data_IF_181813277995
#
_entry.id   IF_181813277995
#
_cell.length_a   1.000
_cell.length_b   1.000
_cell.length_c   1.000
_cell.angle_alpha   90.00
_cell.angle_beta   90.00
_cell.angle_gamma   90.00
#
_symmetry.space_group_name_H-M   'P 1'
#
loop_
_entity.id
_entity.type
_entity.pdbx_description
1 polymer ?
#
# COMPACT_ATOMS: atom_id res chain seq x y z
N UNK A 1 51.25 -1.73 -24.51
CA UNK A 1 50.58 -1.16 -23.66
C UNK A 1 49.06 -1.47 -23.82
N UNK A 2 48.28 -2.04 -22.95
CA UNK A 2 47.00 -2.87 -23.55
C UNK A 2 46.43 -1.94 -22.18
N UNK A 3 45.43 -1.00 -22.55
CA UNK A 3 44.62 0.12 -21.60
C UNK A 3 43.57 -1.09 -21.67
N UNK A 4 43.64 -1.53 -20.30
CA UNK A 4 42.36 -2.15 -19.32
C UNK A 4 41.23 -1.52 -19.17
N UNK A 5 40.43 -0.92 -20.20
CA UNK A 5 38.92 -0.46 -19.83
C UNK A 5 38.29 -0.88 -18.44
N UNK A 6 38.24 -0.94 -17.27
CA UNK A 6 37.30 -1.01 -16.44
C UNK A 6 35.96 -0.12 -16.46
N UNK A 7 35.08 -0.95 -17.16
CA UNK A 7 33.77 -0.72 -17.11
C UNK A 7 32.94 -0.76 -15.46
N UNK A 8 32.61 0.01 -15.54
CA UNK A 8 31.84 0.60 -14.32
C UNK A 8 30.65 0.60 -14.29
N UNK A 9 29.92 -0.99 -13.93
CA UNK A 9 28.42 -1.09 -14.08
C UNK A 9 28.02 -0.40 -12.87
N UNK A 10 27.37 0.52 -13.26
CA UNK A 10 26.26 1.06 -12.09
C UNK A 10 25.39 0.13 -11.35
N UNK A 11 25.43 -0.05 -9.85
CA UNK A 11 24.59 -0.79 -9.83
C UNK A 11 23.64 0.21 -9.11
N UNK A 12 22.90 0.26 -10.14
CA UNK A 12 21.11 0.62 -9.97
C UNK A 12 20.50 0.08 -8.16
N UNK A 13 20.91 0.50 -7.31
CA UNK A 13 20.16 0.46 -6.16
C UNK A 13 18.37 0.91 -6.84
N UNK A 14 17.59 -0.33 -6.72
CA UNK A 14 16.03 0.02 -7.02
C UNK A 14 15.96 0.38 -5.74
N UNK A 15 15.83 1.90 -5.43
CA UNK A 15 14.62 2.54 -4.00
C UNK A 15 13.68 1.96 -3.94
N UNK A 16 13.53 1.14 -2.61
CA UNK A 16 12.25 0.88 -2.11
C UNK A 16 11.74 2.05 -1.44
N UNK A 17 10.62 2.57 -1.90
CA UNK A 17 9.74 3.88 -1.70
C UNK A 17 9.22 3.74 -0.76
N UNK A 18 8.32 2.47 -0.93
CA UNK A 18 7.78 1.55 0.41
C UNK A 18 8.42 1.15 1.68
N UNK A 19 9.53 1.27 1.86
CA UNK A 19 10.47 1.27 3.24
C UNK A 19 9.49 2.18 4.20
N UNK A 20 9.69 3.10 3.64
CA UNK A 20 9.28 4.21 4.57
C UNK A 20 10.44 4.98 6.06
N UNK A 21 10.09 5.34 6.86
CA UNK A 21 10.43 5.61 8.16
C UNK A 21 10.24 4.86 8.84
N UNK A 22 10.57 3.52 9.23
CA UNK A 22 10.54 2.54 10.59
C UNK A 22 10.45 3.42 11.84
N UNK A 23 11.44 4.44 11.90
CA UNK A 23 11.44 5.00 13.49
C UNK A 23 9.85 5.99 13.78
N UNK A 24 8.97 5.82 12.88
CA UNK A 24 7.85 6.62 12.70
C UNK A 24 6.95 5.09 13.69
N UNK A 25 6.00 5.02 14.59
CA UNK A 25 5.24 4.22 14.96
C UNK A 25 3.83 4.81 14.34
N UNK A 26 3.29 3.69 13.36
CA UNK A 26 1.83 3.63 12.89
C UNK A 26 0.87 3.87 14.67
N UNK A 27 -0.69 3.38 13.41
CA UNK A 27 -1.77 3.57 14.12
C UNK A 27 -2.20 1.96 14.59
N UNK A 28 -2.11 1.33 13.15
CA UNK A 28 -2.46 -0.09 12.84
C UNK A 28 -1.83 -1.07 12.73
N UNK A 29 -1.78 -1.98 12.99
CA UNK A 29 -1.30 -3.38 13.22
C UNK A 29 -1.91 -4.31 11.72
N UNK A 30 -1.01 -4.35 11.05
CA UNK A 30 -1.57 -5.71 10.16
C UNK A 30 -1.94 -6.75 10.55
N UNK A 31 -3.06 -7.43 10.21
CA UNK A 31 -3.27 -9.06 10.41
C UNK A 31 -3.30 -9.82 9.79
N UNK A 32 -3.67 -9.57 8.43
CA UNK A 32 -3.71 -10.79 7.23
C UNK A 32 -3.43 -10.51 6.07
N UNK A 33 -2.64 -10.85 5.10
CA UNK A 33 -2.36 -11.01 3.71
C UNK A 33 -3.14 -11.56 2.58
N UNK A 34 -4.01 -11.49 1.57
CA UNK A 34 -4.13 -12.29 0.49
C UNK A 34 -4.05 -11.90 -0.24
N UNK A 35 -3.36 -12.60 -1.35
CA UNK A 35 -3.21 -12.05 -3.20
C UNK A 35 -4.19 -12.48 -3.68
N UNK A 36 -4.50 -11.13 -3.93
CA UNK A 36 -5.78 -10.79 -5.53
C UNK A 36 -5.67 -10.84 -6.22
N UNK A 37 -3.91 -10.64 -7.07
CA UNK A 37 -3.50 -10.21 -8.12
C UNK A 37 -4.15 -10.93 -9.44
N UNK A 38 -4.20 -11.95 -9.54
CA UNK A 38 -5.12 -13.12 -10.64
C UNK A 38 -6.41 -12.46 -10.91
N UNK A 39 -7.68 -11.93 -9.23
CA UNK A 39 -8.79 -11.37 -9.69
C UNK A 39 -8.93 -9.93 -11.01
N UNK A 40 -7.99 -9.26 -10.93
CA UNK A 40 -7.67 -8.50 -11.72
C UNK A 40 -7.08 -8.61 -13.33
N UNK A 41 -8.07 -8.42 -14.46
CA UNK A 41 -7.03 -8.32 -15.52
C UNK A 41 -5.93 -7.48 -16.15
N UNK A 42 -5.98 -6.60 -15.29
CA UNK A 42 -4.49 -5.66 -15.26
C UNK A 42 -4.44 -5.10 -13.82
N UNK A 43 -3.30 -6.29 -13.16
CA UNK A 43 -3.37 -5.75 -11.78
C UNK A 43 -2.41 -4.38 -11.95
N UNK A 44 -2.24 -3.66 -11.38
CA UNK A 44 -0.89 -2.67 -10.65
C UNK A 44 0.50 -3.32 -11.07
N UNK A 45 1.38 -2.98 -11.84
CA UNK A 45 3.01 -2.97 -11.19
C UNK A 45 3.69 -2.43 -10.43
N UNK A 46 4.80 -3.26 -10.06
CA UNK A 46 5.53 -3.03 -8.71
C UNK A 46 5.87 -1.51 -8.90
N UNK A 47 6.33 -1.18 -9.84
CA UNK A 47 6.84 0.04 -10.35
C UNK A 47 5.57 1.38 -10.31
N UNK A 48 4.21 0.92 -10.45
CA UNK A 48 3.01 1.31 -9.83
C UNK A 48 3.11 1.84 -8.62
N UNK A 49 3.12 0.77 -7.64
CA UNK A 49 3.12 0.80 -6.36
C UNK A 49 4.30 1.84 -5.74
N UNK A 50 5.68 1.43 -6.13
CA UNK A 50 6.64 2.29 -5.82
C UNK A 50 6.68 3.80 -6.49
N UNK A 51 5.84 3.75 -7.40
CA UNK A 51 5.58 5.31 -7.40
C UNK A 51 4.17 6.08 -6.21
N UNK A 52 3.30 5.21 -6.00
CA UNK A 52 2.52 5.32 -4.86
C UNK A 52 2.97 5.84 -3.73
N UNK A 53 4.02 4.40 -2.91
CA UNK A 53 4.93 4.66 -2.08
C UNK A 53 5.50 6.31 -2.56
N UNK A 54 6.13 6.44 -3.39
CA UNK A 54 6.88 8.28 -3.38
C UNK A 54 6.40 9.20 -2.87
N UNK A 55 4.97 8.97 -3.44
CA UNK A 55 3.72 10.22 -3.14
C UNK A 55 3.48 9.94 -1.67
N UNK A 56 3.47 9.07 -0.96
CA UNK A 56 3.00 9.21 0.53
C UNK A 56 3.80 9.17 1.41
N UNK A 57 5.07 8.67 0.60
CA UNK A 57 6.62 10.02 1.57
C UNK A 57 6.65 11.41 1.56
N UNK A 58 5.80 11.84 0.36
CA UNK A 58 5.66 13.50 0.23
C UNK A 58 4.57 14.20 0.78
N UNK A 59 3.40 13.27 1.11
CA UNK A 59 2.65 13.60 2.32
C UNK A 59 2.76 14.19 3.54
N UNK A 60 2.31 15.33 4.23
CA UNK A 60 2.63 15.62 5.72
C UNK A 60 1.53 15.08 6.34
N UNK A 61 1.40 14.65 7.57
CA UNK A 61 0.27 14.62 8.22
C UNK A 61 -0.74 12.92 8.06
N UNK A 62 -1.40 12.66 8.55
CA UNK A 62 -2.09 11.75 8.88
C UNK A 62 -3.13 11.55 7.86
N UNK A 63 -3.88 10.18 7.58
CA UNK A 63 -5.25 10.00 6.88
C UNK A 63 -6.14 9.49 7.57
N UNK A 64 -7.28 10.93 7.40
CA UNK A 64 -8.30 10.67 7.93
C UNK A 64 -9.50 9.35 7.03
N UNK A 65 -9.67 8.45 8.39
CA UNK A 65 -11.01 7.69 7.87
C UNK A 65 -11.38 7.82 8.54
N UNK A 66 -12.75 8.01 7.35
CA UNK A 66 -14.17 8.43 8.16
C UNK A 66 -15.30 7.58 7.60
N UNK A 67 -16.11 6.99 8.04
CA UNK A 67 -16.92 5.90 7.78
C UNK A 67 -18.41 6.81 7.60
N UNK A 68 -18.37 7.37 8.38
CA UNK A 68 -19.87 8.26 8.67
C UNK A 68 -20.77 8.83 7.26
N UNK A 69 -19.57 9.48 6.55
CA UNK A 69 -19.20 10.33 4.94
C UNK A 69 -20.12 9.63 3.78
N UNK A 70 -19.82 8.28 3.83
CA UNK A 70 -20.20 6.88 3.56
C UNK A 70 -21.28 6.80 2.80
N UNK A 71 -22.58 7.52 2.17
CA UNK A 71 -23.62 6.97 1.54
C UNK A 71 -23.88 5.91 1.81
N UNK A 72 -22.57 5.63 0.52
CA UNK A 72 -22.79 4.09 -0.55
C UNK A 72 -22.31 2.73 0.03
N UNK A 73 -21.70 2.95 1.52
CA UNK A 73 -20.90 1.28 1.68
C UNK A 73 -19.74 1.30 2.11
N UNK A 74 -19.49 1.34 3.30
CA UNK A 74 -18.28 0.47 3.91
C UNK A 74 -17.33 0.36 3.40
N UNK A 75 -16.44 1.00 2.50
CA UNK A 75 -15.01 1.22 1.66
C UNK A 75 -14.86 3.30 1.30
N UNK A 76 -13.51 3.01 1.63
CA UNK A 76 -12.95 4.66 1.37
C UNK A 76 -11.96 4.54 0.32
N UNK A 77 -11.51 5.13 -0.88
CA UNK A 77 -10.78 4.88 -2.03
C UNK A 77 -9.88 6.28 -1.55
N UNK A 78 -8.92 6.01 -0.94
CA UNK A 78 -7.73 6.70 -0.10
C UNK A 78 -6.62 7.85 -1.26
N UNK A 79 -6.01 6.09 -2.00
CA UNK A 79 -5.12 6.88 -2.73
C UNK A 79 -6.05 6.14 -4.28
N UNK A 80 -5.91 6.95 -5.41
CA UNK A 80 -6.52 7.08 -6.56
C UNK A 80 -5.11 6.63 -7.42
N UNK A 81 -4.30 6.44 -7.24
CA UNK A 81 -3.42 5.91 -8.29
C UNK A 81 -3.40 4.17 -8.99
N UNK A 82 -2.57 4.31 -10.04
CA UNK A 82 -2.82 2.92 -10.71
C UNK A 82 -2.08 1.51 -9.79
N UNK A 83 -1.62 1.96 -8.93
CA UNK A 83 -2.01 1.31 -7.40
C UNK A 83 -2.02 1.59 -6.69
N UNK A 84 -3.53 1.88 -6.26
CA UNK A 84 -4.38 2.37 -5.20
C UNK A 84 -4.21 2.14 -3.89
N UNK A 85 -4.63 2.40 -3.39
CA UNK A 85 -5.16 2.07 -1.64
C UNK A 85 -6.37 2.52 -1.64
N UNK A 86 -6.98 1.24 -0.31
CA UNK A 86 -8.73 1.57 0.33
C UNK A 86 -8.53 1.20 1.53
N UNK A 87 -9.59 1.39 2.14
CA UNK A 87 -10.43 0.57 3.35
C UNK A 87 -11.53 0.75 3.22
N UNK A 88 -12.05 -0.70 3.93
CA UNK A 88 -13.64 -0.87 4.48
C UNK A 88 -13.25 -1.15 5.80
N UNK A 89 -14.94 -0.44 6.06
CA UNK A 89 -14.99 -1.25 7.22
C UNK A 89 -15.02 -2.99 7.41
N UNK A 90 -14.43 -3.32 8.74
CA UNK A 90 -14.59 -4.80 9.27
C UNK A 90 -16.03 -5.28 9.64
N UNK A 91 -16.47 -6.48 9.92
CA UNK A 91 -17.60 -6.71 10.53
C UNK A 91 -17.98 -6.16 11.35
N UNK A 92 -17.57 -5.93 12.29
CA UNK A 92 -17.58 -5.50 13.94
C UNK A 92 -17.24 -3.79 13.89
N UNK A 93 -16.85 -3.48 12.89
CA UNK A 93 -16.66 -1.47 12.92
C UNK A 93 -17.94 -0.87 12.71
N UNK A 94 -18.13 0.26 13.44
CA UNK A 94 -19.32 0.84 13.35
C UNK A 94 -19.28 1.74 11.94
N UNK A 95 -20.62 2.16 11.76
CA UNK A 95 -20.81 3.06 10.90
C UNK A 95 -20.31 4.21 10.75
N UNK A 96 -19.96 5.06 12.12
CA UNK A 96 -19.55 6.24 12.26
C UNK A 96 -18.03 6.02 13.16
N UNK A 97 -17.64 4.62 12.72
CA UNK A 97 -16.04 4.66 12.88
C UNK A 97 -15.48 6.06 12.07
N UNK A 98 -14.17 6.48 13.21
CA UNK A 98 -13.65 7.50 12.64
C UNK A 98 -12.09 7.22 13.68
N UNK A 99 -10.79 7.18 12.30
CA UNK A 99 -9.56 7.66 13.20
C UNK A 99 -8.56 7.72 11.72
N UNK A 100 -7.14 7.39 12.11
CA UNK A 100 -5.93 8.46 11.67
C UNK A 100 -5.19 6.59 11.16
N UNK A 101 -4.36 7.09 10.11
CA UNK A 101 -3.39 6.12 9.27
C UNK A 101 -2.12 7.13 9.20
N UNK A 102 -1.10 6.49 9.91
CA UNK A 102 0.10 7.27 9.99
C UNK A 102 0.40 6.86 8.11
N UNK A 103 1.13 7.25 7.10
CA UNK A 103 1.84 7.46 6.50
C UNK A 103 2.42 6.31 6.36
N UNK A 104 3.23 5.81 7.56
CA UNK A 104 4.25 4.14 8.04
C UNK A 104 3.06 3.46 8.05
N UNK A 105 2.07 3.11 8.28
CA UNK A 105 0.91 2.63 8.30
C UNK A 105 1.09 1.53 6.91
N UNK A 106 0.28 2.72 6.16
CA UNK A 106 0.44 2.40 4.78
C UNK A 106 1.33 2.11 3.79
N UNK A 107 2.62 2.35 4.35
CA UNK A 107 3.67 1.90 3.81
C UNK A 107 4.18 0.44 3.81
N UNK A 108 3.98 0.03 5.57
CA UNK A 108 3.92 -1.16 5.69
C UNK A 108 3.50 -2.02 5.19
N UNK A 109 1.61 -1.52 4.49
CA UNK A 109 1.36 -2.60 3.87
C UNK A 109 1.51 -2.72 2.49
N UNK A 110 2.04 -2.03 1.51
CA UNK A 110 2.79 -1.67 0.44
C UNK A 110 3.89 -2.36 0.26
N UNK A 111 4.88 -2.52 1.29
CA UNK A 111 6.38 -2.92 1.28
C UNK A 111 5.59 -4.27 1.69
N UNK A 112 5.39 -4.90 2.87
CA UNK A 112 5.16 -6.43 2.76
C UNK A 112 4.13 -7.24 1.88
N UNK A 113 3.29 -6.43 1.32
CA UNK A 113 2.56 -6.90 -0.13
C UNK A 113 3.31 -7.02 -1.21
N UNK A 114 4.14 -5.84 -1.53
CA UNK A 114 5.32 -5.99 -2.48
C UNK A 114 6.31 -7.14 -2.35
N UNK A 115 7.17 -7.74 -1.37
CA UNK A 115 7.80 -8.86 -0.42
C UNK A 115 7.02 -9.67 -0.85
N UNK A 116 5.92 -10.13 -0.73
CA UNK A 116 5.24 -11.04 -0.77
C UNK A 116 4.91 -12.06 -2.34
N UNK A 117 4.20 -10.62 -2.88
CA UNK A 117 3.23 -11.14 -4.18
C UNK A 117 4.04 -10.63 -5.44
N UNK A 118 4.67 -9.73 -4.91
CA UNK A 118 5.50 -9.25 -6.76
C UNK A 118 6.26 -10.27 -7.72
N UNK A 119 7.13 -10.90 -7.21
CA UNK A 119 7.62 -12.29 -7.45
C UNK A 119 6.81 -13.14 -7.93
N UNK A 120 5.37 -13.53 -7.74
CA UNK A 120 4.74 -14.46 -8.38
C UNK A 120 3.63 -13.70 -9.65
N UNK A 121 4.03 -13.03 -10.02
CA UNK A 121 2.45 -12.72 -11.05
C UNK A 121 3.40 -11.78 -12.21
N UNK A 122 4.57 -11.98 -12.76
CA UNK A 122 5.14 -11.09 -13.60
C UNK A 122 5.28 -9.54 -13.66
N UNK A 123 5.59 -9.27 -11.94
CA UNK A 123 5.32 -7.67 -11.48
C UNK A 123 4.04 -7.25 -11.09
N UNK A 124 3.47 -7.80 -11.98
CA UNK A 124 1.84 -7.25 -11.10
C UNK A 124 1.46 -7.76 -10.02
N UNK A 125 0.52 -6.83 -9.08
CA UNK A 125 0.01 -7.29 -7.55
C UNK A 125 -0.95 -6.67 -7.09
N UNK A 126 -1.63 -7.38 -6.56
CA UNK A 126 -3.08 -7.00 -5.66
C UNK A 126 -2.51 -7.78 -4.51
N UNK A 127 -3.40 -7.03 -3.75
CA UNK A 127 -3.82 -7.45 -2.09
C UNK A 127 -4.58 -6.93 -1.46
N UNK A 128 -5.74 -7.56 -0.70
CA UNK A 128 -6.19 -7.28 0.29
C UNK A 128 -5.97 -7.80 2.15
N UNK A 129 -6.61 -7.26 2.44
CA UNK A 129 -6.19 -7.61 4.42
C UNK A 129 -7.01 -7.26 5.14
N UNK A 130 -6.54 -7.23 6.59
CA UNK A 130 -7.19 -6.85 7.90
C UNK A 130 -6.19 -6.34 8.49
N UNK A 131 -6.48 -5.42 9.11
CA UNK A 131 -5.54 -4.44 10.04
C UNK A 131 -6.44 -4.18 11.04
N UNK A 132 -5.46 -4.13 12.54
CA UNK A 132 -6.32 -3.54 13.56
C UNK A 132 -6.09 -1.73 13.82
N UNK A 133 -7.09 -0.89 13.81
CA UNK A 133 -6.32 0.48 14.03
C UNK A 133 -7.18 0.89 15.25
N UNK A 134 -6.57 1.00 16.65
CA UNK A 134 -7.16 1.41 17.65
C UNK A 134 -8.19 0.05 17.99
N UNK A 135 -9.78 0.27 18.13
CA UNK A 135 -10.44 -0.83 18.80
C UNK A 135 -11.30 -1.23 17.12
N UNK A 136 -11.10 -1.01 16.44
CA UNK A 136 -11.17 -1.23 14.84
C UNK A 136 -10.82 -2.25 13.83
N UNK A 137 -11.05 -3.31 13.75
CA UNK A 137 -10.36 -4.28 12.51
C UNK A 137 -10.99 -4.20 11.64
N UNK A 138 -10.40 -3.70 10.33
CA UNK A 138 -11.13 -3.45 9.52
C UNK A 138 -10.27 -3.62 8.05
N UNK A 139 -10.60 -3.66 6.61
CA UNK A 139 -10.56 -3.89 5.93
C UNK A 139 -9.52 -3.20 4.86
N UNK A 140 -8.47 -3.76 3.93
CA UNK A 140 -7.88 -3.06 3.31
C UNK A 140 -7.19 -3.57 2.22
N UNK A 141 -7.00 -2.74 1.24
CA UNK A 141 -6.88 -3.05 -0.19
C UNK A 141 -5.83 -2.37 -1.05
N UNK A 142 -4.74 -3.08 -1.72
CA UNK A 142 -3.86 -2.30 -2.52
C UNK A 142 -4.46 -3.00 -4.19
N UNK A 143 -4.45 -2.14 -5.32
CA UNK A 143 -5.27 -2.74 -6.22
C UNK A 143 -5.31 -1.32 -7.20
N UNK A 144 -6.05 -1.33 -8.73
CA UNK A 144 -5.81 -0.45 -9.11
C UNK A 144 -7.55 0.23 -8.99
N UNK A 145 -7.13 1.50 -8.80
CA UNK A 145 -8.30 2.66 -8.29
C UNK A 145 -8.29 3.63 -8.86
N UNK A 146 -7.77 3.75 -10.43
CA UNK A 146 -7.58 4.95 -11.47
C UNK A 146 -8.59 5.07 -12.33
N UNK A 147 -9.95 4.86 -11.87
CA UNK A 147 -11.05 4.96 -13.05
C UNK A 147 -11.93 6.55 -13.24
#
# INVERSE_FOLDING_TARGET
MVLSSLIFLPLCHSQNNCYGNKSIAGYCTPLTYTDTTNDFTAPPTTSECQTTCAGINQDSGDWLVDFSIDNGGARHDMLLYPCGFAVARGEDTPRDARFSLANQDILDLYEETLSRFAGLHDGGVSAEGTMLCGDFEIKWYIQDLSA
#
